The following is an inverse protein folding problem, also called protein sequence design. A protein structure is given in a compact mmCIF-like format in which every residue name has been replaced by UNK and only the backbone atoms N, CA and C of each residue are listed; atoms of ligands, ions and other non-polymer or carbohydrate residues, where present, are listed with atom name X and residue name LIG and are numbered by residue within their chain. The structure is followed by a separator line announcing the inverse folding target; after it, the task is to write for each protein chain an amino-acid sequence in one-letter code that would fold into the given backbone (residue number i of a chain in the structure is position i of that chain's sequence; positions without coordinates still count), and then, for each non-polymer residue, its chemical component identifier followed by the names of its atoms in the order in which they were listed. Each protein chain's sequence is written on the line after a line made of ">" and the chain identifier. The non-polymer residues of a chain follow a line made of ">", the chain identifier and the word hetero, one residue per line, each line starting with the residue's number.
data_IF_892337695742
#
_entry.id   IF_892337695742
#
_cell.length_a   1.000
_cell.length_b   1.000
_cell.length_c   1.000
_cell.angle_alpha   90.00
_cell.angle_beta   90.00
_cell.angle_gamma   90.00
#
_symmetry.space_group_name_H-M   'P 1'
#
loop_
_entity.id
_entity.type
_entity.pdbx_description
1 polymer ?
#
# COMPACT_ATOMS: atom_id res chain seq x y z
N UNK A 1 15.28 4.55 7.32
CA UNK A 1 13.94 4.47 6.83
C UNK A 1 13.98 3.15 5.69
N UNK A 2 13.31 2.22 5.50
CA UNK A 2 13.51 1.47 4.74
C UNK A 2 11.67 1.48 3.47
N UNK A 3 12.39 2.39 2.24
CA UNK A 3 11.35 2.81 1.59
C UNK A 3 11.05 1.70 0.27
N UNK A 4 11.15 0.63 0.08
CA UNK A 4 10.91 -0.17 -1.16
C UNK A 4 12.26 -1.62 -0.57
N UNK A 5 11.78 -2.61 -1.27
CA UNK A 5 12.45 -4.07 -0.73
C UNK A 5 12.25 -4.74 -2.24
N UNK A 6 13.45 -5.28 -2.85
CA UNK A 6 12.95 -6.00 -3.30
C UNK A 6 13.63 -7.64 -3.36
N UNK A 7 13.18 -8.57 -3.46
CA UNK A 7 13.68 -10.06 -2.69
C UNK A 7 12.82 -11.25 -3.05
N UNK A 8 13.21 -12.33 -2.64
CA UNK A 8 12.76 -13.16 -2.83
C UNK A 8 11.61 -13.79 -2.05
N UNK A 9 9.82 -14.07 -2.10
CA UNK A 9 9.19 -14.43 -1.41
C UNK A 9 9.04 -16.14 -0.50
N UNK A 10 9.49 -15.76 0.51
CA UNK A 10 10.09 -16.96 1.40
C UNK A 10 8.38 -17.84 1.83
N UNK A 11 7.93 -17.10 2.30
CA UNK A 11 6.35 -17.23 2.88
C UNK A 11 5.02 -16.42 2.59
N UNK A 12 3.68 -16.89 2.85
CA UNK A 12 2.84 -16.22 3.01
C UNK A 12 2.02 -16.07 4.53
N UNK A 13 1.40 -14.99 5.18
CA UNK A 13 0.81 -15.88 6.14
C UNK A 13 -0.61 -14.90 6.00
N UNK A 14 -1.09 -15.02 6.68
CA UNK A 14 -2.57 -14.62 6.59
C UNK A 14 -2.53 -12.53 6.39
N UNK A 15 -2.01 -11.99 7.45
CA UNK A 15 -1.95 -10.84 6.98
C UNK A 15 -0.12 -9.83 7.15
N UNK A 16 0.66 -11.22 6.81
CA UNK A 16 1.99 -11.00 6.19
C UNK A 16 2.52 -11.55 5.16
N UNK A 17 3.67 -11.45 4.99
CA UNK A 17 4.90 -11.94 4.34
C UNK A 17 6.11 -12.10 4.68
N UNK A 18 6.80 -13.06 4.33
CA UNK A 18 8.48 -13.11 4.59
C UNK A 18 8.97 -12.89 3.31
N UNK A 19 9.81 -11.50 3.15
CA UNK A 19 10.85 -11.54 2.24
C UNK A 19 12.17 -11.73 2.09
N UNK A 20 12.69 -12.37 1.52
CA UNK A 20 14.67 -12.45 1.60
C UNK A 20 15.24 -11.48 0.60
N UNK A 21 16.03 -10.85 1.20
CA UNK A 21 16.32 -9.73 0.43
C UNK A 21 17.83 -10.05 0.91
N UNK A 22 18.71 -10.83 -0.17
CA UNK A 22 20.37 -10.98 0.22
C UNK A 22 20.08 -11.22 1.87
N UNK A 23 19.56 -12.49 1.88
CA UNK A 23 20.10 -13.29 3.50
C UNK A 23 19.11 -12.63 5.02
N UNK A 24 18.59 -11.37 4.45
CA UNK A 24 17.92 -10.77 5.66
C UNK A 24 16.21 -10.63 5.19
N UNK A 25 15.74 -11.22 6.25
CA UNK A 25 13.98 -11.87 6.20
C UNK A 25 13.54 -10.58 7.09
N UNK A 26 12.87 -10.18 6.15
CA UNK A 26 11.36 -9.06 6.24
C UNK A 26 10.38 -9.29 6.34
N UNK A 27 9.88 -9.20 7.66
CA UNK A 27 8.35 -9.30 7.95
C UNK A 27 7.63 -8.34 7.19
N UNK A 28 6.82 -8.24 6.40
CA UNK A 28 6.06 -7.18 5.86
C UNK A 28 4.63 -7.37 6.09
N UNK A 29 3.73 -6.65 6.66
CA UNK A 29 2.33 -6.50 7.02
C UNK A 29 1.67 -5.99 5.59
N UNK A 30 1.10 -6.35 4.97
CA UNK A 30 0.43 -6.50 3.97
C UNK A 30 -1.31 -6.12 3.94
N UNK A 31 -2.18 -5.75 2.97
CA UNK A 31 -3.25 -6.04 2.86
C UNK A 31 -3.93 -7.36 2.07
N UNK A 32 -5.22 -7.80 2.99
CA UNK A 32 -4.99 -9.07 1.50
C UNK A 32 -4.93 -9.07 0.30
N UNK A 33 -5.72 -7.66 0.02
CA UNK A 33 -5.63 -7.94 -1.38
C UNK A 33 -4.39 -7.11 -2.24
N UNK A 34 -3.48 -7.11 -1.26
CA UNK A 34 -1.85 -7.30 -1.77
C UNK A 34 -1.31 -8.50 -1.62
N UNK A 35 -1.73 -9.51 -1.04
CA UNK A 35 -1.28 -10.31 -0.72
C UNK A 35 -1.25 -11.62 -1.86
N UNK A 36 -3.04 -11.13 -1.96
CA UNK A 36 -3.67 -12.25 -3.21
C UNK A 36 -2.61 -11.54 -4.36
N UNK A 37 -2.39 -10.67 -4.71
CA UNK A 37 -1.77 -9.85 -5.76
C UNK A 37 -0.31 -10.26 -6.07
N UNK A 38 -0.01 -10.84 -4.99
CA UNK A 38 1.62 -11.18 -5.25
C UNK A 38 2.10 -12.48 -6.12
N UNK A 39 3.15 -12.68 -6.50
CA UNK A 39 3.53 -13.97 -7.31
C UNK A 39 3.88 -14.92 -5.84
N UNK A 40 3.79 -16.53 -6.22
CA UNK A 40 4.11 -17.56 -5.52
C UNK A 40 5.27 -17.47 -4.63
N UNK A 41 5.30 -18.15 -4.23
CA UNK A 41 6.36 -18.52 -2.70
C UNK A 41 7.61 -19.04 -3.57
N UNK A 42 8.65 -18.42 -4.02
CA UNK A 42 9.79 -18.71 -4.47
C UNK A 42 10.35 -17.46 -5.34
N UNK A 43 9.66 -16.64 -5.97
CA UNK A 43 9.43 -15.44 -7.02
C UNK A 43 9.97 -14.45 -6.06
N UNK A 44 10.36 -13.48 -6.95
CA UNK A 44 11.18 -12.35 -6.46
C UNK A 44 10.38 -10.91 -7.19
N UNK A 45 9.95 -10.22 -5.89
CA UNK A 45 9.36 -9.36 -5.97
C UNK A 45 9.59 -7.88 -5.75
N UNK A 46 8.63 -6.83 -5.77
CA UNK A 46 8.90 -5.55 -5.56
C UNK A 46 8.11 -4.67 -4.00
N UNK A 47 8.20 -4.39 -2.88
CA UNK A 47 7.43 -3.88 -2.51
C UNK A 47 7.71 -2.89 -1.47
N UNK A 48 6.78 -1.70 -1.92
CA UNK A 48 6.98 -0.32 -1.24
C UNK A 48 6.86 -0.43 -0.15
N UNK A 49 7.55 -0.02 0.77
CA UNK A 49 7.54 -0.26 2.44
C UNK A 49 7.24 0.80 3.14
N UNK A 50 6.48 0.85 4.39
CA UNK A 50 6.56 2.24 5.17
C UNK A 50 6.62 1.75 6.59
N UNK A 51 7.38 2.13 7.15
CA UNK A 51 8.33 1.48 8.62
C UNK A 51 7.89 2.63 9.64
N UNK A 52 6.64 1.31 10.43
CA UNK A 52 5.92 2.21 11.78
C UNK A 52 7.07 1.88 13.05
N UNK A 53 7.50 3.01 13.59
CA UNK A 53 8.39 2.69 14.71
C UNK A 53 7.67 3.81 15.99
N UNK A 54 7.07 3.08 17.09
CA UNK A 54 6.75 3.20 18.64
C UNK A 54 7.93 3.10 19.14
N UNK A 55 7.62 2.59 20.80
CA UNK A 55 8.29 2.36 21.98
C UNK A 55 8.25 0.94 21.75
N UNK A 56 7.21 -0.18 21.64
CA UNK A 56 7.69 -1.27 21.92
C UNK A 56 7.52 -1.78 20.03
N UNK A 57 7.04 -1.29 19.23
CA UNK A 57 6.68 -1.82 18.08
C UNK A 57 7.79 -1.32 17.07
N UNK A 58 8.12 -2.25 15.73
CA UNK A 58 8.74 -2.11 15.16
C UNK A 58 8.21 -2.80 13.77
N UNK A 59 7.57 -1.73 13.30
CA UNK A 59 6.55 -2.84 11.84
C UNK A 59 6.87 -2.43 10.44
N UNK A 60 6.87 -3.28 9.39
CA UNK A 60 7.11 -2.80 7.78
C UNK A 60 6.05 -3.11 7.58
N UNK A 61 5.18 -2.25 6.94
CA UNK A 61 3.85 -2.32 6.04
C UNK A 61 4.38 -2.15 4.72
N UNK A 62 3.72 -2.80 3.58
CA UNK A 62 4.05 -3.50 2.31
C UNK A 62 3.37 -3.27 1.32
N UNK A 63 3.29 -2.26 0.20
CA UNK A 63 1.92 -2.12 -0.92
C UNK A 63 3.02 -2.35 -1.95
N UNK A 64 1.61 -2.28 -3.33
CA UNK A 64 2.43 -2.87 -4.84
C UNK A 64 2.56 -1.39 -5.51
N UNK A 65 2.22 -0.48 -4.96
CA UNK A 65 2.23 1.29 -5.31
C UNK A 65 3.45 1.80 -4.61
N UNK A 66 3.27 3.39 -5.06
CA UNK A 66 3.32 4.47 -4.09
C UNK A 66 2.15 4.98 -3.68
N UNK A 67 1.20 4.76 -5.09
CA UNK A 67 -0.12 5.39 -4.81
C UNK A 67 -0.93 4.70 -3.30
N UNK A 68 -1.01 3.38 -3.26
CA UNK A 68 -1.65 2.57 -2.06
C UNK A 68 -0.66 2.99 -0.74
N UNK A 69 1.08 2.95 -0.92
CA UNK A 69 1.19 3.68 0.35
C UNK A 69 1.18 4.92 0.64
N UNK A 70 1.12 5.85 -0.19
CA UNK A 70 0.35 7.32 0.32
C UNK A 70 -1.33 7.52 0.59
N UNK A 71 -2.02 6.73 0.20
CA UNK A 71 -3.21 6.66 0.57
C UNK A 71 -2.98 5.84 2.18
N UNK A 72 -2.19 4.64 2.14
CA UNK A 72 -2.25 4.27 3.46
C UNK A 72 -2.04 4.81 4.80
N UNK A 73 -0.78 5.92 4.44
CA UNK A 73 0.22 7.46 4.92
C UNK A 73 -1.48 8.17 5.34
N UNK A 74 -2.30 8.88 4.51
CA UNK A 74 -3.39 9.30 4.76
C UNK A 74 -3.76 8.82 5.50
N UNK A 75 -4.71 7.65 5.37
CA UNK A 75 -5.33 7.20 6.54
C UNK A 75 -5.31 6.99 7.57
N UNK A 76 -4.00 6.72 8.00
CA UNK A 76 -3.19 6.66 9.30
C UNK A 76 -3.28 8.26 9.91
N UNK A 77 -3.25 9.06 9.44
CA UNK A 77 -3.46 10.50 9.66
C UNK A 77 -4.97 11.16 10.13
N UNK A 78 -5.88 9.93 9.98
CA UNK A 78 -7.34 10.16 10.58
C UNK A 78 -7.48 9.40 11.90
N UNK A 79 -7.99 10.35 12.79
CA UNK A 79 -8.59 9.88 14.21
C UNK A 79 -9.13 8.51 14.48
N UNK A 80 -8.83 7.84 14.83
CA UNK A 80 -9.42 6.58 15.17
C UNK A 80 -9.02 5.30 14.00
N UNK A 81 -8.00 5.76 12.77
CA UNK A 81 -7.10 5.11 11.92
C UNK A 81 -5.82 4.57 12.29
N UNK A 82 -5.79 3.40 13.06
CA UNK A 82 -4.09 2.76 12.76
C UNK A 82 -3.95 1.91 11.81
N UNK A 83 -2.80 1.71 11.93
CA UNK A 83 -2.09 1.15 10.63
C UNK A 83 -3.19 -0.41 9.84
N UNK A 84 -3.38 -1.13 11.19
CA UNK A 84 -4.65 -2.13 10.62
C UNK A 84 -5.59 -1.85 10.39
N UNK A 85 -6.28 -0.95 10.80
CA UNK A 85 -7.68 -0.33 9.99
C UNK A 85 -7.11 0.48 8.97
N UNK A 86 -6.02 0.86 8.66
CA UNK A 86 -5.55 1.56 7.37
C UNK A 86 -5.43 0.20 6.60
N UNK A 87 -4.67 -0.73 6.80
CA UNK A 87 -4.64 -2.39 6.33
C UNK A 87 -6.37 -2.80 5.45
N UNK A 88 -6.83 -2.89 6.48
CA UNK A 88 -7.90 -2.97 6.08
C UNK A 88 -9.22 -2.25 5.06
N UNK A 89 -9.06 -1.07 5.72
CA UNK A 89 -9.68 -0.21 4.28
C UNK A 89 -8.87 -0.28 3.12
N UNK A 90 -7.25 -0.47 2.80
CA UNK A 90 -6.74 -0.60 1.65
C UNK A 90 -7.39 -2.05 0.77
N UNK A 91 -7.55 -3.21 1.77
CA UNK A 91 -7.99 -4.32 1.07
C UNK A 91 -9.08 -4.52 1.35
N UNK A 92 -9.97 -3.94 1.49
CA UNK A 92 -11.37 -3.77 0.91
C UNK A 92 -11.84 -2.98 -0.14
N UNK A 93 -11.25 -1.61 -0.56
CA UNK A 93 -11.27 -0.56 -1.44
C UNK A 93 -10.59 -0.91 -2.76
N UNK A 94 -8.99 -1.20 -1.91
CA UNK A 94 -8.00 -0.84 -3.28
C UNK A 94 -7.81 0.66 -2.97
N UNK A 95 -7.28 0.65 -4.24
CA UNK A 95 -5.83 2.56 -4.11
C UNK A 95 -7.47 2.97 -5.01
N UNK A 96 -7.60 2.71 -6.24
CA UNK A 96 -8.70 3.36 -7.29
C UNK A 96 -10.32 3.36 -6.31
N UNK A 97 -10.84 2.21 -5.77
CA UNK A 97 -12.06 2.45 -4.64
C UNK A 97 -12.05 3.27 -3.70
N UNK A 98 -10.99 3.24 -2.82
CA UNK A 98 -10.83 4.52 -1.89
C UNK A 98 -11.15 5.75 -3.07
N UNK A 99 -10.16 5.89 -3.36
CA UNK A 99 -10.32 7.24 -4.28
C UNK A 99 -11.60 7.75 -4.80
N UNK A 100 -12.47 6.52 -5.46
CA UNK A 100 -14.04 6.92 -5.69
C UNK A 100 -14.78 7.02 -4.52
N UNK A 101 -14.63 6.25 -3.25
CA UNK A 101 -15.64 6.36 -2.76
C UNK A 101 -15.12 8.27 -1.67
N UNK A 102 -13.91 8.48 -1.74
CA UNK A 102 -13.63 9.39 -0.98
C UNK A 102 -14.29 10.80 -2.02
N UNK A 103 -14.09 10.39 -2.93
CA UNK A 103 -14.29 11.97 -4.11
C UNK A 103 -16.15 12.07 -3.92
N UNK A 104 -16.44 10.61 -3.95
CA UNK A 104 -18.46 10.60 -4.31
C UNK A 104 -18.94 11.30 -2.65
N UNK A 105 -17.80 11.01 -2.06
CA UNK A 105 -18.85 10.98 -0.34
C UNK A 105 -19.29 9.52 0.29
N UNK A 106 -18.92 8.50 -0.46
CA UNK A 106 -19.58 7.35 -0.48
C UNK A 106 -18.84 6.38 0.69
N UNK A 107 -18.58 7.06 2.01
CA UNK A 107 -18.63 6.40 3.69
C UNK A 107 -18.92 5.26 3.75
N UNK A 108 -20.05 4.92 3.49
CA UNK A 108 -21.05 2.97 3.63
C UNK A 108 -19.49 2.11 2.71
N UNK A 109 -19.28 2.78 1.57
CA UNK A 109 -18.09 1.79 1.22
C UNK A 109 -17.11 1.33 1.73
N UNK A 110 -16.20 2.70 2.84
CA UNK A 110 -15.42 2.80 3.68
C UNK A 110 -15.32 1.78 5.11
N UNK A 111 -16.93 1.80 5.08
CA UNK A 111 -17.78 1.42 6.30
C UNK A 111 -17.80 -0.48 6.18
N UNK A 112 -17.17 -0.87 4.98
CA UNK A 112 -17.68 -2.37 4.94
C UNK A 112 -16.43 -2.66 5.23
N UNK A 113 -14.98 -2.08 4.95
CA UNK A 113 -13.86 -2.52 5.47
C UNK A 113 -13.93 -3.23 7.34
N UNK A 114 -13.11 -4.31 7.49
CA UNK A 114 -13.46 -4.71 9.13
C UNK A 114 -12.93 -4.35 9.80
N UNK A 115 -13.98 -3.84 11.20
CA UNK A 115 -13.43 -3.12 12.24
C UNK A 115 -13.24 -1.53 12.37
N UNK A 116 -14.35 -1.12 11.09
CA UNK A 116 -14.37 -0.09 10.43
C UNK A 116 -16.10 0.91 11.34
N UNK A 117 -16.21 1.43 11.79
CA UNK A 117 -17.65 1.76 12.26
C UNK A 117 -17.88 2.98 10.94
N UNK A 118 -19.42 3.19 11.67
CA UNK A 118 -19.99 4.68 10.67
C UNK A 118 -19.22 5.91 11.34
N UNK A 119 -19.13 5.98 12.14
CA UNK A 119 -18.42 7.47 12.58
C UNK A 119 -17.02 7.80 11.97
N UNK A 120 -15.98 6.53 12.12
CA UNK A 120 -15.12 6.17 11.55
C UNK A 120 -14.80 6.95 9.91
N UNK A 121 -15.95 5.65 9.51
CA UNK A 121 -15.96 6.28 7.95
C UNK A 121 -16.46 6.82 7.42
N UNK A 122 -17.28 8.23 7.96
CA UNK A 122 -17.48 9.44 7.50
C UNK A 122 -16.08 10.34 8.04
N UNK A 123 -15.77 10.14 8.83
CA UNK A 123 -14.62 11.01 9.23
C UNK A 123 -13.14 10.86 7.97
N UNK A 124 -13.22 9.27 7.73
CA UNK A 124 -12.24 9.44 6.90
C UNK A 124 -12.20 10.03 5.61
N UNK A 125 -13.81 10.32 4.36
CA UNK A 125 -14.37 10.51 4.01
C UNK A 125 -14.00 11.99 4.08
N UNK A 126 -14.64 12.29 4.84
CA UNK A 126 -14.57 13.82 5.29
C UNK A 126 -13.21 14.69 5.62
N UNK A 127 -12.41 14.20 5.95
CA UNK A 127 -10.86 14.55 6.23
C UNK A 127 -10.02 14.36 5.10
N UNK A 128 -10.17 13.34 4.28
CA UNK A 128 -9.45 13.41 2.67
C UNK A 128 -10.06 13.44 1.71
N UNK A 129 -11.07 13.98 1.36
CA UNK A 129 -11.53 14.65 0.82
C UNK A 129 -10.98 15.45 -0.19
N UNK A 130 -10.24 16.57 0.62
CA UNK A 130 -9.22 17.39 0.38
C UNK A 130 -7.99 17.27 0.07
N UNK A 131 -7.53 16.08 0.45
CA UNK A 131 -5.91 15.30 0.11
C UNK A 131 -6.58 14.70 -1.21
N UNK A 132 -7.32 13.69 -1.76
CA UNK A 132 -7.52 12.99 -3.14
C UNK A 132 -7.15 13.49 -4.06
N UNK A 133 -6.96 14.83 -4.43
CA UNK A 133 -6.32 15.99 -5.61
C UNK A 133 -4.67 14.95 -5.72
N UNK A 134 -4.39 15.39 -4.13
CA UNK A 134 -2.40 15.48 -4.32
C UNK A 134 -2.38 14.01 -4.72
N UNK A 135 -2.96 12.90 -4.04
CA UNK A 135 -2.87 11.70 -4.37
C UNK A 135 -3.09 11.56 -6.21
N UNK A 136 -4.37 12.07 -6.71
CA UNK A 136 -4.35 11.85 -7.99
C UNK A 136 -2.95 12.22 -8.62
N UNK A 137 -2.52 13.77 -8.32
CA UNK A 137 -1.52 13.71 -8.73
C UNK A 137 -0.24 13.12 -8.85
N UNK A 138 -0.18 12.79 -8.06
CA UNK A 138 1.27 11.18 -7.78
C UNK A 138 0.97 10.09 -8.49
N UNK A 139 -0.60 9.78 -8.65
CA UNK A 139 -0.98 8.95 -9.11
C UNK A 139 -0.12 8.85 -10.72
N UNK A 140 -0.75 10.28 -11.56
CA UNK A 140 -0.22 10.31 -12.82
C UNK A 140 0.73 10.57 -12.83
N UNK A 141 1.94 10.97 -11.94
CA UNK A 141 3.25 11.36 -12.27
C UNK A 141 3.79 9.45 -11.87
N UNK A 142 3.54 9.06 -11.22
CA UNK A 142 4.18 7.69 -10.94
C UNK A 142 3.66 6.73 -11.55
N UNK A 143 2.59 6.66 -11.90
CA UNK A 143 1.48 5.51 -12.46
C UNK A 143 2.40 5.66 -14.03
N UNK A 144 2.45 7.13 -14.55
CA UNK A 144 3.38 7.12 -16.02
C UNK A 144 4.94 6.76 -15.61
N UNK A 145 5.39 7.11 -15.13
CA UNK A 145 7.12 6.92 -14.70
C UNK A 145 6.96 5.31 -14.30
N UNK A 146 5.85 4.64 -13.83
CA UNK A 146 6.33 3.01 -13.66
C UNK A 146 6.46 2.38 -15.13
N UNK A 147 5.18 2.85 -15.80
CA UNK A 147 5.25 2.32 -17.12
C UNK A 147 6.50 2.75 -18.00
N UNK A 148 6.99 4.11 -17.90
CA UNK A 148 8.46 4.42 -18.41
C UNK A 148 9.76 4.13 -18.24
N UNK A 149 10.11 3.36 -16.58
CA UNK A 149 10.87 2.95 -15.76
C UNK A 149 10.76 2.01 -16.42
N UNK A 150 9.77 0.43 -16.68
CA UNK A 150 10.09 -0.54 -17.34
C UNK A 150 10.36 -0.57 -18.84
N UNK A 151 10.26 0.16 -19.55
CA UNK A 151 10.46 0.17 -20.93
C UNK A 151 11.86 0.48 -20.88
N UNK A 152 12.24 1.71 -20.10
CA UNK A 152 13.57 2.27 -20.17
C UNK A 152 14.51 1.49 -19.61
N UNK A 153 14.02 0.67 -18.71
CA UNK A 153 14.89 -0.83 -18.04
C UNK A 153 15.08 -1.53 -19.29
N UNK A 154 14.23 -1.92 -20.09
CA UNK A 154 14.51 -2.47 -20.65
C UNK A 154 15.07 -2.15 -22.14
N UNK A 155 15.00 -1.19 -22.74
CA UNK A 155 16.13 -0.02 -23.60
C UNK A 155 17.42 -0.14 -23.18
N UNK A 156 17.88 -0.05 -21.34
CA UNK A 156 19.01 0.47 -21.72
C UNK A 156 19.59 -1.21 -21.28
N UNK A 157 18.99 -2.26 -20.88
CA UNK A 157 19.43 -3.87 -20.68
C UNK A 157 19.75 -3.85 -22.68
N UNK A 158 18.85 -3.66 -23.27
CA UNK A 158 19.82 -3.83 -24.39
C UNK A 158 20.56 -3.03 -25.24
N UNK A 159 20.69 -1.66 -24.46
CA UNK A 159 21.72 -1.07 -24.71
C UNK A 159 22.98 -1.35 -24.21
N UNK A 160 22.98 -2.43 -23.25
CA UNK A 160 24.34 -2.72 -22.52
C UNK A 160 24.76 -3.71 -22.98
N UNK A 161 23.92 -4.58 -23.46
CA UNK A 161 24.20 -5.75 -24.28
C UNK A 161 24.55 -5.46 -25.28
#
# INVERSE_FOLDING_TARGET
>A
MIGRLYGKIEYFSEDHLLIDVQGVGYVVYCSERTLRSLPAVGEYTFLYTDLLVREDILQLFGFTSIVEKEWHRLLMTVQGVGAKAALAIMGALGADGLNRSISIGDWAAVKQAKGIGPKTAQRVVNELKEKAPQIMAIAAVFGQSAVCLLYTSDAADDVAS
#
